data_IF_057557728412
#
_entry.id   IF_057557728412
#
_cell.length_a   1.000
_cell.length_b   1.000
_cell.length_c   1.000
_cell.angle_alpha   90.00
_cell.angle_beta   90.00
_cell.angle_gamma   90.00
#
_symmetry.space_group_name_H-M   'P 1'
#
loop_
_entity.id
_entity.type
_entity.pdbx_description
1 polymer ?
#
# COMPACT_ATOMS: atom_id res chain seq x y z
N UNK A 1 -2.13 -6.85 -3.78
CA UNK A 1 -2.46 -5.52 -2.97
C UNK A 1 -3.36 -6.74 -1.85
N UNK A 2 -4.34 -7.86 -1.70
CA UNK A 2 -4.90 -8.40 -0.59
C UNK A 2 -3.67 -8.97 0.50
N UNK A 3 -2.65 -9.02 -0.12
CA UNK A 3 -1.41 -9.90 0.72
C UNK A 3 -1.12 -8.58 1.64
N UNK A 4 -0.18 -7.33 0.83
CA UNK A 4 0.56 -6.39 1.36
C UNK A 4 -0.77 -5.95 2.59
N UNK A 5 -2.14 -5.68 2.12
CA UNK A 5 -2.72 -5.23 3.05
C UNK A 5 -3.29 -6.46 4.56
N UNK A 6 -2.98 -8.01 4.22
CA UNK A 6 -3.17 -8.59 5.08
C UNK A 6 -1.63 -8.26 6.29
N UNK A 7 -0.66 -8.37 5.14
CA UNK A 7 0.74 -8.46 5.98
C UNK A 7 1.08 -7.13 6.74
N UNK A 8 0.06 -6.03 6.25
CA UNK A 8 0.46 -4.65 7.27
C UNK A 8 1.26 -4.08 6.39
N UNK A 9 2.01 -4.62 4.80
CA UNK A 9 2.89 -3.59 4.28
C UNK A 9 2.22 -2.30 3.35
N UNK A 10 0.77 -2.45 3.73
CA UNK A 10 -0.07 -0.96 2.57
C UNK A 10 -1.48 -0.80 3.82
N UNK A 11 -1.25 0.26 4.32
CA UNK A 11 -2.13 1.24 5.34
C UNK A 11 -3.86 0.78 4.55
N UNK A 12 -4.44 0.32 5.58
CA UNK A 12 -5.73 0.25 4.86
C UNK A 12 -6.73 0.06 6.30
N UNK A 13 -8.05 0.91 5.77
CA UNK A 13 -9.44 0.74 7.16
C UNK A 13 -10.46 0.28 6.04
N UNK A 14 -10.96 0.37 7.35
CA UNK A 14 -12.64 -0.68 6.66
C UNK A 14 -13.26 0.20 6.51
N UNK A 15 -14.32 0.30 5.40
CA UNK A 15 -15.63 0.72 5.32
C UNK A 15 -16.53 -0.03 4.61
N UNK A 16 -17.54 -0.76 5.64
CA UNK A 16 -18.42 -1.74 6.02
C UNK A 16 -17.80 -2.85 5.87
N UNK A 17 -18.21 -3.91 4.53
CA UNK A 17 -17.51 -4.65 4.09
C UNK A 17 -16.49 -4.28 2.89
N UNK A 18 -15.73 -3.79 2.53
CA UNK A 18 -15.11 -2.86 2.01
C UNK A 18 -13.79 -2.75 2.56
N UNK A 19 -12.32 -2.41 2.24
CA UNK A 19 -11.28 -1.37 2.30
C UNK A 19 -11.10 -1.05 1.61
N UNK A 20 -10.60 0.61 1.98
CA UNK A 20 -10.08 1.68 1.44
C UNK A 20 -8.38 1.79 1.88
N UNK A 21 -7.58 2.24 0.74
CA UNK A 21 -6.47 2.75 0.69
C UNK A 21 -6.53 4.18 1.41
N UNK A 22 -5.90 4.85 2.08
CA UNK A 22 -5.75 6.12 1.80
C UNK A 22 -4.76 6.90 0.45
N UNK A 23 -4.96 7.40 -0.08
CA UNK A 23 -4.16 8.07 -1.28
C UNK A 23 -2.55 8.14 -1.23
N UNK A 24 -2.62 8.97 0.14
CA UNK A 24 -1.35 9.23 0.05
C UNK A 24 -0.44 8.16 0.91
N UNK A 25 -0.77 7.02 1.53
CA UNK A 25 -0.25 5.34 1.61
C UNK A 25 0.00 4.60 0.56
N UNK A 26 -0.91 5.11 -0.85
CA UNK A 26 -1.00 4.17 -1.42
C UNK A 26 0.42 4.76 -2.49
N UNK A 27 0.39 6.13 -2.84
CA UNK A 27 1.69 7.36 -3.22
C UNK A 27 3.11 6.87 -2.74
N UNK A 28 3.04 7.05 -1.06
CA UNK A 28 4.11 6.89 -0.85
C UNK A 28 4.71 4.99 -0.83
N UNK A 29 4.02 4.05 -1.15
CA UNK A 29 4.40 2.81 -1.22
C UNK A 29 4.51 2.57 -3.16
N UNK A 30 4.14 3.19 -3.71
CA UNK A 30 4.65 2.95 -5.10
C UNK A 30 6.40 4.02 -4.89
N UNK A 31 6.63 5.00 -4.59
CA UNK A 31 7.55 5.63 -4.65
C UNK A 31 8.21 4.53 -4.13
N UNK A 32 8.33 3.81 -3.17
CA UNK A 32 9.53 3.35 -2.24
C UNK A 32 9.63 2.07 -3.67
N UNK A 33 9.04 1.60 -4.31
CA UNK A 33 8.94 0.90 -4.92
C UNK A 33 9.89 1.07 -6.28
N UNK A 34 9.62 2.11 -6.63
CA UNK A 34 10.16 3.15 -7.39
C UNK A 34 11.82 3.26 -7.13
N UNK A 35 11.98 3.57 -6.04
CA UNK A 35 13.06 3.63 -5.54
C UNK A 35 14.07 2.36 -5.14
N UNK A 36 13.42 1.32 -4.81
CA UNK A 36 14.06 -0.10 -4.54
C UNK A 36 14.97 -0.35 -5.99
N UNK A 37 13.82 -0.04 -7.18
CA UNK A 37 14.03 -0.50 -8.72
C UNK A 37 14.75 0.06 -9.21
N UNK A 38 15.45 1.10 -8.44
CA UNK A 38 16.45 1.89 -9.32
C UNK A 38 18.03 1.63 -8.93
N UNK A 39 18.16 0.21 -7.63
CA UNK A 39 19.24 -0.22 -7.08
C UNK A 39 19.74 -1.07 -7.52
N UNK A 40 18.72 -2.18 -8.41
CA UNK A 40 18.98 -3.05 -8.99
C UNK A 40 19.41 -2.77 -10.76
#
# INVERSE_FOLDING_TARGET
>A
MYELVFTGQLASYKVGRSRRIPAQALQSFIQQLALSSKND
#
